data_IF_628468883864
#
_entry.id   IF_628468883864
#
_cell.length_a   1.000
_cell.length_b   1.000
_cell.length_c   1.000
_cell.angle_alpha   90.00
_cell.angle_beta   90.00
_cell.angle_gamma   90.00
#
_symmetry.space_group_name_H-M   'P 1'
#
loop_
_entity.id
_entity.type
_entity.pdbx_description
1 polymer ?
#
# COMPACT_ATOMS: atom_id res chain seq x y z
N UNK A 1 5.51 -10.44 1.18
CA UNK A 1 6.51 -9.41 0.06
C UNK A 1 5.81 -8.31 0.44
N UNK A 2 7.23 -7.50 0.16
CA UNK A 2 7.44 -6.09 0.84
C UNK A 2 7.11 -5.01 -0.50
N UNK A 3 6.43 -3.66 0.20
CA UNK A 3 6.35 -2.78 -1.08
C UNK A 3 6.51 -1.88 -0.35
N UNK A 4 6.69 -0.63 -1.38
CA UNK A 4 7.32 0.54 -1.37
C UNK A 4 5.95 1.56 -0.90
N UNK A 5 6.09 2.62 -0.37
CA UNK A 5 5.55 3.27 0.69
C UNK A 5 4.69 4.16 -0.61
N UNK A 6 5.90 4.33 -1.67
CA UNK A 6 5.08 5.04 -3.10
C UNK A 6 4.02 4.50 -3.06
N UNK A 7 4.37 3.31 -3.92
CA UNK A 7 3.31 2.57 -4.45
C UNK A 7 1.96 2.44 -3.65
N UNK A 8 2.03 2.35 -2.27
CA UNK A 8 0.72 2.02 -1.40
C UNK A 8 0.00 3.39 -2.05
N UNK A 9 0.89 4.99 -1.75
CA UNK A 9 0.44 6.20 -1.73
C UNK A 9 -0.44 6.37 -3.03
N UNK A 10 0.14 5.37 -3.96
CA UNK A 10 -0.27 6.12 -5.33
C UNK A 10 -1.41 5.33 -5.49
N UNK A 11 -1.96 3.80 -5.05
CA UNK A 11 -2.73 3.54 -5.17
C UNK A 11 -4.22 3.67 -4.54
N UNK A 12 -3.66 4.54 -3.05
CA UNK A 12 -4.43 5.60 -2.70
C UNK A 12 -5.37 6.35 -3.48
N UNK A 13 -4.48 6.91 -4.53
CA UNK A 13 -5.06 8.33 -4.99
C UNK A 13 -5.80 7.82 -6.26
N UNK A 14 -5.40 6.68 -6.51
CA UNK A 14 -6.52 6.07 -7.54
C UNK A 14 -7.71 5.46 -7.38
N UNK A 15 -7.86 5.14 -5.91
CA UNK A 15 -9.19 4.64 -5.10
C UNK A 15 -9.74 6.06 -4.57
N UNK A 16 -9.32 6.76 -5.35
CA UNK A 16 -10.62 8.48 -4.70
C UNK A 16 -9.85 8.40 -3.27
N UNK A 17 -8.83 7.81 -2.34
CA UNK A 17 -9.28 8.12 -0.98
C UNK A 17 -7.86 9.35 -0.95
N UNK A 18 -7.58 10.32 -1.37
CA UNK A 18 -6.88 11.51 -1.54
C UNK A 18 -6.46 12.02 -0.03
N UNK A 19 -7.77 11.86 0.67
CA UNK A 19 -7.67 12.49 1.67
C UNK A 19 -6.91 11.64 2.74
N UNK A 20 -7.05 10.54 2.79
CA UNK A 20 -5.87 9.50 3.42
C UNK A 20 -4.98 9.59 3.03
N UNK A 21 -4.05 10.21 2.21
CA UNK A 21 -3.02 10.11 1.56
C UNK A 21 -2.15 10.89 2.63
N UNK A 22 -2.47 12.09 3.11
CA UNK A 22 -1.67 12.78 4.05
C UNK A 22 -1.28 11.28 5.61
N UNK A 23 -2.26 10.94 5.62
CA UNK A 23 -2.23 10.34 7.31
C UNK A 23 -1.55 8.90 6.40
N UNK A 24 -1.97 8.46 5.90
CA UNK A 24 -0.89 7.61 5.02
C UNK A 24 0.37 7.88 5.19
N UNK A 25 1.03 8.78 4.54
CA UNK A 25 2.16 9.82 4.84
C UNK A 25 3.39 9.32 5.91
N UNK A 26 2.69 9.59 6.76
CA UNK A 26 2.23 10.03 8.41
C UNK A 26 2.91 8.33 9.01
N UNK A 27 1.63 7.82 8.93
CA UNK A 27 1.43 6.37 9.36
C UNK A 27 2.46 4.89 8.81
N UNK A 28 2.38 4.93 7.52
CA UNK A 28 2.76 4.38 6.65
C UNK A 28 4.27 4.24 7.24
N UNK A 29 5.37 3.15 7.02
CA UNK A 29 6.63 3.00 6.96
C UNK A 29 6.79 3.04 5.38
N UNK A 30 8.30 3.22 5.25
CA UNK A 30 8.64 3.00 4.07
C UNK A 30 9.00 1.90 3.30
N UNK A 31 8.99 0.29 4.01
CA UNK A 31 8.88 -0.59 3.55
C UNK A 31 7.50 -1.31 4.04
N UNK A 32 6.62 -1.58 3.41
CA UNK A 32 5.29 -1.91 4.16
C UNK A 32 4.96 -3.76 3.53
N UNK A 33 4.62 -4.36 4.60
CA UNK A 33 4.89 -6.15 4.08
C UNK A 33 3.28 -6.10 4.11
N UNK A 34 2.96 -6.46 3.16
CA UNK A 34 1.10 -6.69 2.84
C UNK A 34 0.35 -7.70 3.70
N UNK A 35 1.51 -8.87 4.49
CA UNK A 35 0.81 -9.70 5.82
C UNK A 35 1.23 -9.16 6.32
N UNK A 36 2.09 -8.21 6.98
CA UNK A 36 2.47 -8.08 8.80
C UNK A 36 1.55 -6.58 8.91
N UNK A 37 1.50 -5.93 7.64
CA UNK A 37 1.16 -4.65 7.63
C UNK A 37 -0.56 -4.67 7.17
N UNK A 38 -1.36 -5.82 6.76
CA UNK A 38 -2.62 -6.16 6.20
C UNK A 38 -3.46 -5.42 7.23
N UNK A 39 -3.44 -5.39 8.59
CA UNK A 39 -4.46 -4.14 9.55
C UNK A 39 -4.15 -3.10 8.79
N UNK A 40 -3.12 -2.29 8.82
CA UNK A 40 -2.97 -1.06 8.51
C UNK A 40 -3.49 -0.70 7.28
N UNK A 41 -3.25 -1.42 6.16
CA UNK A 41 -3.63 -1.42 4.88
C UNK A 41 -5.10 -1.48 4.73
N UNK A 42 -5.98 -2.15 5.74
CA UNK A 42 -7.24 -2.28 5.69
C UNK A 42 -7.56 -1.22 6.44
N UNK A 43 -7.06 -0.42 7.16
CA UNK A 43 -7.33 0.38 7.89
C UNK A 43 -7.56 1.83 6.71
N UNK A 44 -6.89 1.96 6.09
CA UNK A 44 -7.11 2.65 4.80
C UNK A 44 -7.70 2.37 3.77
N UNK A 45 -8.51 1.74 3.95
CA UNK A 45 -9.69 0.73 2.90
C UNK A 45 -8.77 0.24 1.36
N UNK A 46 -7.60 -0.48 1.90
CA UNK A 46 -7.06 -0.93 0.69
C UNK A 46 -6.87 -2.35 0.87
N UNK A 47 -7.04 -3.33 0.10
CA UNK A 47 -6.76 -4.58 0.18
C UNK A 47 -5.26 -5.52 -0.11
N UNK A 48 -4.64 -5.98 0.83
CA UNK A 48 -3.43 -6.57 0.44
C UNK A 48 -3.31 -7.43 -0.20
N UNK A 49 -4.11 -8.34 -0.43
CA UNK A 49 -3.86 -9.30 -1.42
C UNK A 49 -3.60 -8.55 -2.85
N UNK A 50 -4.54 -7.60 -3.02
CA UNK A 50 -4.78 -7.09 -4.40
C UNK A 50 -3.50 -5.87 -4.50
N UNK A 51 -3.06 -5.49 -3.80
CA UNK A 51 -1.82 -4.45 -3.57
C UNK A 51 -0.70 -5.39 -4.05
N UNK A 52 -0.67 -6.88 -3.86
CA UNK A 52 0.71 -7.68 -3.32
C UNK A 52 0.24 -7.73 -5.42
N UNK A 53 -0.85 -8.49 -5.93
CA UNK A 53 -0.98 -8.54 -7.07
C UNK A 53 -0.95 -7.56 -8.20
N UNK A 54 -0.75 -6.60 -7.71
CA UNK A 54 -0.64 -4.73 -8.83
C UNK A 54 1.04 -5.00 -8.78
N UNK A 55 1.77 -5.14 -7.43
CA UNK A 55 3.11 -4.82 -7.41
C UNK A 55 3.87 -5.69 -8.09
N UNK A 56 3.18 -7.26 -8.71
CA UNK A 56 4.09 -8.24 -8.81
C UNK A 56 3.76 -7.81 -10.63
N UNK A 57 2.32 -7.39 -10.90
CA UNK A 57 2.31 -7.02 -12.13
C UNK A 57 2.81 -6.23 -13.21
N UNK A 58 3.51 -4.84 -11.95
CA UNK A 58 4.09 -4.22 -12.16
C UNK A 58 5.79 -4.40 -12.09
N UNK A 59 5.99 -5.10 -11.45
CA UNK A 59 7.48 -5.67 -11.22
C UNK A 59 8.16 -4.73 -10.40
N UNK A 60 7.52 -4.16 -9.38
CA UNK A 60 8.36 -3.05 -8.17
C UNK A 60 7.74 -3.90 -7.29
N UNK A 61 8.07 -5.31 -6.82
CA UNK A 61 7.20 -5.93 -5.07
C UNK A 61 8.84 -6.46 -5.34
N UNK A 62 9.18 -6.68 -4.00
CA UNK A 62 10.44 -7.54 -3.79
C UNK A 62 10.02 -8.74 -3.34
N UNK A 63 10.55 -9.91 -3.81
CA UNK A 63 10.00 -11.22 -3.28
C UNK A 63 10.78 -11.90 -2.07
#
# INVERSE_FOLDING_TARGET
MQLDKQFVLAELKKEGQSEKVQQALNDLPEKIDHEQHAALLEKFGLDPGKLAERAIERGIASL
#
